data_IF_043230127606
#
_entry.id   IF_043230127606
#
_cell.length_a   1.000
_cell.length_b   1.000
_cell.length_c   1.000
_cell.angle_alpha   90.00
_cell.angle_beta   90.00
_cell.angle_gamma   90.00
#
_symmetry.space_group_name_H-M   'P 1'
#
loop_
_entity.id
_entity.type
_entity.pdbx_description
1 polymer ?
#
# COMPACT_ATOMS: atom_id res chain seq x y z
N UNK A 1 31.12 -6.40 54.62
CA UNK A 1 30.79 -6.53 53.43
C UNK A 1 29.44 -6.57 52.80
N UNK A 2 29.48 -5.25 51.70
CA UNK A 2 28.35 -4.85 51.62
C UNK A 2 28.28 -5.22 50.03
N UNK A 3 27.22 -6.26 49.97
CA UNK A 3 27.13 -6.94 48.28
C UNK A 3 26.27 -5.82 47.53
N UNK A 4 27.63 -5.46 46.75
CA UNK A 4 27.25 -4.86 45.27
C UNK A 4 26.33 -5.53 44.67
N UNK A 5 25.02 -5.67 44.45
CA UNK A 5 24.25 -6.12 43.40
C UNK A 5 24.36 -5.37 42.31
N UNK A 6 24.99 -5.54 41.15
CA UNK A 6 24.99 -5.39 39.75
C UNK A 6 23.83 -4.99 39.15
N UNK A 7 23.93 -3.64 39.25
CA UNK A 7 22.67 -2.66 38.68
C UNK A 7 22.55 -2.80 36.65
N UNK A 8 23.28 -3.27 36.31
CA UNK A 8 23.22 -3.56 35.08
C UNK A 8 21.95 -4.59 34.82
N UNK A 9 22.06 -5.97 35.14
CA UNK A 9 21.19 -7.07 35.32
C UNK A 9 20.07 -6.77 35.58
N UNK A 10 20.05 -5.94 36.56
CA UNK A 10 18.57 -5.24 36.91
C UNK A 10 18.02 -5.10 35.71
N UNK A 11 18.57 -4.16 34.90
CA UNK A 11 18.03 -2.66 33.97
C UNK A 11 17.83 -3.73 32.83
N UNK A 12 18.76 -4.93 32.38
CA UNK A 12 18.25 -5.83 31.11
C UNK A 12 16.75 -7.04 31.48
N UNK A 13 16.81 -7.45 33.28
CA UNK A 13 15.97 -7.92 33.60
C UNK A 13 14.28 -7.12 33.34
N UNK A 14 14.41 -5.94 33.72
CA UNK A 14 12.97 -5.09 33.93
C UNK A 14 12.97 -4.76 32.68
N UNK A 15 13.65 -4.45 31.30
CA UNK A 15 13.33 -4.46 30.04
C UNK A 15 13.16 -5.58 29.50
N UNK A 16 13.88 -6.64 29.76
CA UNK A 16 12.70 -7.94 29.22
C UNK A 16 11.43 -8.57 29.33
N UNK A 17 11.46 -8.26 31.28
CA UNK A 17 10.07 -8.58 31.70
C UNK A 17 8.99 -7.25 31.26
N UNK A 18 9.21 -6.24 30.53
CA UNK A 18 8.52 -5.28 30.14
C UNK A 18 8.06 -5.34 28.66
N UNK A 19 9.19 -5.87 27.66
CA UNK A 19 8.61 -6.67 26.67
C UNK A 19 7.84 -7.61 26.31
N UNK A 20 8.36 -9.02 27.72
CA UNK A 20 7.04 -10.58 27.61
C UNK A 20 5.57 -9.40 28.16
N UNK A 21 5.71 -8.13 29.02
CA UNK A 21 4.02 -8.05 29.27
C UNK A 21 3.37 -7.02 27.65
N UNK A 22 3.79 -6.10 26.96
CA UNK A 22 3.47 -6.21 25.51
C UNK A 22 3.68 -7.11 25.03
N UNK A 23 4.08 -8.04 25.00
CA UNK A 23 3.75 -9.06 23.85
C UNK A 23 2.84 -10.07 24.36
N UNK A 24 2.59 -10.31 25.51
CA UNK A 24 1.18 -10.95 26.07
C UNK A 24 -0.44 -10.51 25.94
N UNK A 25 0.04 -9.39 25.44
CA UNK A 25 -1.11 -8.27 25.19
C UNK A 25 -1.66 -8.28 23.72
N UNK A 26 -1.15 -8.39 22.72
CA UNK A 26 -0.83 -8.87 21.41
C UNK A 26 -1.09 -10.46 21.23
N UNK A 27 -1.66 -11.34 22.11
CA UNK A 27 -1.72 -12.75 21.77
C UNK A 27 -2.76 -13.13 22.15
N UNK A 28 -3.73 -12.12 22.76
CA UNK A 28 -5.09 -12.43 22.58
C UNK A 28 -6.53 -11.68 21.77
N UNK A 29 -6.47 -11.96 20.71
CA UNK A 29 -7.46 -11.98 19.90
C UNK A 29 -8.30 -13.35 19.39
N UNK A 30 -9.25 -13.56 19.81
CA UNK A 30 -9.61 -15.17 19.39
C UNK A 30 -10.22 -14.76 17.99
N UNK A 31 -9.79 -15.20 16.81
CA UNK A 31 -10.05 -15.15 15.77
C UNK A 31 -11.14 -16.56 15.66
N UNK A 32 -12.62 -15.63 15.61
CA UNK A 32 -13.48 -16.44 15.68
C UNK A 32 -14.24 -16.86 13.94
N UNK A 33 -14.44 -17.85 14.22
CA UNK A 33 -15.17 -18.52 12.83
C UNK A 33 -16.11 -17.96 12.17
N UNK A 34 -16.25 -17.77 10.65
CA UNK A 34 -16.91 -17.39 10.07
C UNK A 34 -17.96 -18.40 9.38
N UNK A 35 -19.28 -18.88 9.61
CA UNK A 35 -19.98 -20.18 8.63
C UNK A 35 -20.37 -19.83 7.74
N UNK A 36 -19.97 -20.99 6.80
CA UNK A 36 -20.39 -20.47 5.46
C UNK A 36 -22.06 -20.60 5.72
N UNK A 37 -22.71 -19.84 4.66
CA UNK A 37 -23.93 -19.77 3.62
C UNK A 37 -23.78 -20.38 2.44
N UNK A 38 -24.30 -21.32 1.65
CA UNK A 38 -24.24 -21.27 0.45
C UNK A 38 -25.79 -20.75 -0.37
N UNK A 39 -25.79 -19.09 -0.75
CA UNK A 39 -26.73 -19.02 -1.39
C UNK A 39 -26.68 -19.61 -3.32
N UNK A 40 -27.49 -19.81 -3.54
CA UNK A 40 -27.21 -20.27 -5.32
C UNK A 40 -27.33 -19.73 -6.48
N UNK A 41 -26.11 -19.20 -7.23
CA UNK A 41 -26.55 -18.83 -8.40
C UNK A 41 -27.93 -18.77 -8.81
N UNK A 42 -28.43 -18.19 -10.07
CA UNK A 42 -29.15 -18.27 -11.11
C UNK A 42 -29.09 -16.75 -12.38
N UNK A 43 -28.44 -17.17 -13.13
CA UNK A 43 -28.46 -16.40 -14.51
C UNK A 43 -29.79 -16.47 -15.02
N UNK A 44 -29.95 -15.10 -15.84
CA UNK A 44 -30.89 -15.38 -16.45
C UNK A 44 -30.42 -14.40 -17.81
N UNK A 45 -30.29 -15.16 -18.67
CA UNK A 45 -30.42 -14.98 -20.17
C UNK A 45 -31.44 -15.18 -21.01
N UNK A 46 -31.98 -14.06 -21.84
CA UNK A 46 -32.92 -14.52 -23.14
C UNK A 46 -33.35 -13.11 -23.66
N UNK A 47 -33.33 -12.96 -24.78
CA UNK A 47 -33.08 -13.89 -26.29
C UNK A 47 -33.98 -12.69 -27.14
N UNK A 48 -32.77 -12.57 -28.18
CA UNK A 48 -33.67 -12.26 -30.00
C UNK A 48 -34.51 -11.12 -30.00
N UNK A 49 -34.31 -10.44 -31.66
CA UNK A 49 -35.21 -9.47 -32.02
C UNK A 49 -34.69 -9.16 -33.38
N UNK A 50 -34.83 -9.66 -33.96
CA UNK A 50 -33.90 -8.98 -35.17
C UNK A 50 -35.36 -8.24 -36.13
N UNK A 51 -35.03 -7.66 -36.60
CA UNK A 51 -35.78 -6.74 -37.65
C UNK A 51 -35.02 -5.77 -38.51
N UNK A 52 -35.58 -5.74 -39.35
CA UNK A 52 -35.33 -5.91 -40.83
C UNK A 52 -35.60 -4.16 -41.92
N UNK A 53 -34.31 -3.70 -42.24
CA UNK A 53 -34.24 -1.92 -42.77
C UNK A 53 -35.59 -1.68 -43.84
N UNK A 54 -35.74 -0.43 -44.00
CA UNK A 54 -35.63 0.18 -45.53
C UNK A 54 -35.12 1.43 -45.75
N UNK A 55 -34.28 1.37 -46.88
CA UNK A 55 -33.97 2.57 -47.30
C UNK A 55 -34.06 3.64 -47.88
N UNK A 56 -33.41 3.89 -47.95
CA UNK A 56 -32.52 5.71 -48.10
C UNK A 56 -33.36 7.27 -48.26
N UNK A 57 -32.94 7.96 -47.74
CA UNK A 57 -33.23 9.22 -48.54
C UNK A 57 -31.90 10.33 -48.67
N UNK A 58 -31.50 10.51 -49.60
CA UNK A 58 -30.42 11.66 -50.53
C UNK A 58 -30.85 12.77 -49.94
N UNK A 59 -29.60 13.42 -49.36
CA UNK A 59 -29.19 14.74 -49.13
C UNK A 59 -27.95 15.07 -49.48
N UNK A 60 -27.41 15.12 -50.49
CA UNK A 60 -26.37 16.46 -51.76
C UNK A 60 -27.15 17.73 -50.83
N UNK A 61 -26.09 18.47 -49.91
CA UNK A 61 -25.86 19.78 -50.06
C UNK A 61 -24.77 20.20 -48.93
N UNK A 62 -23.36 20.15 -48.85
CA UNK A 62 -22.76 20.77 -48.42
C UNK A 62 -21.41 21.65 -49.36
N UNK A 63 -21.38 22.65 -48.87
CA UNK A 63 -20.65 23.28 -49.89
C UNK A 63 -18.51 23.39 -49.94
N UNK A 64 -18.13 22.43 -51.08
CA UNK A 64 -16.72 22.81 -51.29
C UNK A 64 -16.00 23.71 -51.11
N UNK A 65 -15.61 23.96 -49.68
CA UNK A 65 -14.38 25.27 -49.79
C UNK A 65 -12.78 25.00 -50.58
N UNK A 66 -12.13 25.48 -51.23
CA UNK A 66 -11.53 25.09 -51.70
C UNK A 66 -10.08 25.28 -50.59
N UNK A 67 -9.63 24.14 -50.54
CA UNK A 67 -8.18 23.69 -49.45
C UNK A 67 -6.95 24.42 -50.09
N UNK A 68 -6.76 25.03 -50.28
CA UNK A 68 -5.29 26.20 -50.50
C UNK A 68 -4.54 26.05 -49.00
N UNK A 69 -3.51 25.42 -49.28
CA UNK A 69 -2.45 25.23 -48.52
C UNK A 69 -1.46 26.17 -48.52
N UNK A 70 -1.04 27.46 -49.00
CA UNK A 70 0.35 27.95 -49.02
C UNK A 70 0.81 28.15 -47.96
N UNK A 71 1.78 26.73 -47.57
CA UNK A 71 3.13 27.05 -47.20
C UNK A 71 4.04 27.90 -47.25
N UNK A 72 4.21 28.92 -46.19
CA UNK A 72 5.41 29.80 -46.59
C UNK A 72 6.43 29.28 -46.31
N UNK A 73 7.73 29.21 -47.59
CA UNK A 73 9.03 28.19 -47.11
C UNK A 73 9.81 29.27 -46.50
N UNK A 74 10.00 29.50 -45.14
CA UNK A 74 10.83 30.58 -44.38
C UNK A 74 12.24 29.93 -45.22
N UNK A 75 13.17 30.52 -45.66
CA UNK A 75 14.53 30.89 -46.11
C UNK A 75 15.31 31.00 -44.68
N UNK A 76 16.17 29.66 -44.48
CA UNK A 76 17.05 29.89 -43.96
C UNK A 76 17.99 30.42 -43.42
N UNK A 77 17.38 31.17 -42.10
CA UNK A 77 18.32 31.68 -41.57
C UNK A 77 19.16 30.72 -40.15
N UNK A 78 20.66 30.60 -40.28
CA UNK A 78 21.20 30.24 -38.90
C UNK A 78 21.39 31.09 -37.60
N UNK A 79 19.89 30.22 -37.06
CA UNK A 79 20.14 31.09 -35.67
C UNK A 79 20.46 30.19 -34.45
N UNK A 80 21.51 30.15 -33.41
CA UNK A 80 21.49 29.60 -32.55
C UNK A 80 20.51 28.80 -31.76
N UNK A 81 20.54 27.58 -32.34
CA UNK A 81 19.74 26.79 -30.97
C UNK A 81 19.49 27.19 -29.76
N UNK A 82 18.74 27.73 -29.20
CA UNK A 82 18.41 27.95 -27.72
C UNK A 82 17.51 26.75 -27.69
N UNK A 83 18.62 25.50 -26.74
CA UNK A 83 17.65 24.95 -25.75
C UNK A 83 16.92 25.12 -24.70
N UNK A 84 15.49 25.38 -25.45
CA UNK A 84 14.82 26.12 -24.20
C UNK A 84 14.38 24.82 -23.23
N UNK A 85 15.25 24.87 -22.12
CA UNK A 85 15.03 24.27 -20.95
C UNK A 85 13.21 24.43 -20.98
N UNK A 86 12.54 23.17 -21.17
CA UNK A 86 11.82 22.98 -20.59
C UNK A 86 11.35 22.50 -19.25
N UNK A 87 11.13 23.15 -18.10
CA UNK A 87 10.80 22.79 -16.81
C UNK A 87 10.15 21.61 -16.73
N UNK A 88 10.04 20.58 -15.68
CA UNK A 88 9.70 19.59 -15.80
C UNK A 88 7.62 19.69 -15.46
N UNK A 89 7.18 19.07 -16.47
CA UNK A 89 6.02 18.85 -16.41
C UNK A 89 4.88 19.18 -14.78
N UNK A 90 4.32 20.03 -14.15
CA UNK A 90 3.83 20.22 -12.79
C UNK A 90 2.86 18.48 -13.16
N UNK A 91 3.32 18.32 -11.39
CA UNK A 91 2.92 17.46 -11.11
C UNK A 91 1.19 16.91 -11.37
N UNK A 92 0.67 16.28 -11.70
CA UNK A 92 -0.80 16.37 -12.05
C UNK A 92 -1.00 16.11 -10.08
N UNK A 93 -2.12 16.84 -9.57
CA UNK A 93 -2.90 16.38 -8.34
C UNK A 93 -3.13 15.09 -8.01
N UNK A 94 -2.24 14.33 -6.88
CA UNK A 94 -2.71 13.32 -6.94
C UNK A 94 -4.11 12.91 -6.36
N UNK A 95 -4.90 11.64 -6.57
CA UNK A 95 -6.41 11.27 -6.27
C UNK A 95 -6.20 10.24 -5.70
N UNK A 96 -7.33 10.18 -4.47
CA UNK A 96 -7.26 9.27 -3.73
C UNK A 96 -7.71 7.84 -4.73
N UNK A 97 -6.95 6.48 -4.22
CA UNK A 97 -7.71 5.34 -5.36
C UNK A 97 -8.19 4.49 -4.67
N UNK A 98 -7.63 4.33 -3.13
CA UNK A 98 -8.10 3.42 -2.21
C UNK A 98 -8.56 4.23 -1.29
N UNK A 99 -9.29 4.17 0.04
CA UNK A 99 -9.44 4.63 1.11
C UNK A 99 -10.30 3.32 1.84
N UNK A 100 -9.45 3.65 3.41
CA UNK A 100 -10.00 2.72 4.67
C UNK A 100 -10.00 3.73 5.89
N UNK A 101 -9.70 4.92 5.67
CA UNK A 101 -9.56 5.95 7.11
C UNK A 101 -10.64 5.55 7.93
N UNK A 102 -11.38 4.95 8.14
CA UNK A 102 -12.69 4.75 8.31
C UNK A 102 -12.72 3.88 9.95
N UNK A 103 -13.39 3.88 10.74
CA UNK A 103 -13.43 2.74 11.37
C UNK A 103 -12.41 2.37 12.39
N UNK A 104 -11.55 3.51 12.77
CA UNK A 104 -10.08 3.12 13.38
C UNK A 104 -10.92 2.55 14.52
N UNK A 105 -9.41 1.40 14.78
CA UNK A 105 -9.47 0.74 16.42
C UNK A 105 -8.48 1.30 17.14
N UNK A 106 -8.35 0.65 18.59
CA UNK A 106 -7.61 1.21 19.92
C UNK A 106 -6.37 0.32 19.79
N UNK A 107 -6.11 -0.54 18.58
CA UNK A 107 -5.25 -1.43 18.34
C UNK A 107 -4.19 -0.84 17.38
N UNK A 108 -2.63 -1.61 17.61
CA UNK A 108 -1.67 -1.41 16.48
C UNK A 108 -1.11 -2.83 16.14
N UNK A 109 -0.75 -2.95 15.05
CA UNK A 109 -0.08 -4.34 14.56
C UNK A 109 0.92 -3.98 13.96
N UNK A 110 2.37 -4.79 14.94
CA UNK A 110 3.76 -3.98 14.37
C UNK A 110 3.87 -4.76 13.04
N UNK A 111 4.99 -3.96 11.92
CA UNK A 111 5.44 -4.23 10.80
C UNK A 111 6.65 -3.39 10.44
N UNK A 112 7.58 -4.37 10.57
CA UNK A 112 9.09 -3.53 10.70
C UNK A 112 10.08 -4.76 10.91
N UNK A 113 11.20 -3.98 10.45
CA UNK A 113 12.28 -4.45 10.53
C UNK A 113 13.05 -3.83 11.75
N UNK A 114 14.17 -4.55 12.38
CA UNK A 114 14.92 -4.25 13.21
C UNK A 114 16.91 -4.20 13.15
N UNK A 115 17.03 -3.10 12.94
CA UNK A 115 18.81 -3.07 12.73
C UNK A 115 19.36 -3.62 14.16
N UNK A 116 18.70 -3.42 15.20
CA UNK A 116 19.80 -3.91 16.68
C UNK A 116 18.81 -5.21 17.28
N UNK A 117 18.07 -5.60 16.42
CA UNK A 117 17.22 -6.69 17.35
C UNK A 117 16.69 -7.84 16.42
N UNK A 118 17.74 -8.37 15.72
CA UNK A 118 18.02 -10.09 15.01
C UNK A 118 16.08 -10.80 15.14
N UNK A 119 15.46 -10.97 13.96
CA UNK A 119 14.89 -11.92 14.16
C UNK A 119 13.36 -11.63 14.57
N UNK A 120 13.12 -10.46 14.71
CA UNK A 120 11.95 -9.68 15.13
C UNK A 120 10.83 -8.87 14.26
N UNK A 121 11.82 -9.15 13.20
CA UNK A 121 10.93 -8.44 11.84
C UNK A 121 9.76 -9.33 11.70
N UNK A 122 8.91 -8.42 11.33
CA UNK A 122 7.17 -8.57 11.10
C UNK A 122 6.47 -7.82 9.53
N UNK A 123 5.93 -8.71 9.08
CA UNK A 123 5.47 -8.66 8.13
C UNK A 123 3.74 -8.11 7.93
N UNK A 124 3.34 -7.22 7.94
CA UNK A 124 1.87 -7.05 8.13
C UNK A 124 1.12 -6.58 6.52
N UNK A 125 0.19 -7.72 5.82
CA UNK A 125 -0.23 -6.57 4.52
C UNK A 125 -1.72 -6.93 5.22
N UNK A 126 -2.25 -5.71 4.24
CA UNK A 126 -3.61 -5.67 3.96
C UNK A 126 -4.07 -5.94 2.30
N UNK A 127 -5.45 -6.07 1.95
CA UNK A 127 -5.96 -6.58 0.55
C UNK A 127 -6.77 -4.87 0.21
N UNK A 128 -6.48 -5.31 -1.43
CA UNK A 128 -7.33 -4.39 -1.67
C UNK A 128 -7.43 -4.93 -3.40
N UNK A 129 -8.72 -3.68 -3.85
CA UNK A 129 -9.39 -4.02 -5.29
C UNK A 129 -9.17 -3.32 -6.23
N UNK A 130 -8.33 -3.41 -7.24
CA UNK A 130 -8.19 -2.64 -8.19
C UNK A 130 -9.26 -2.52 -9.36
N UNK A 131 -9.94 -1.92 -9.15
CA UNK A 131 -11.57 -2.45 -10.01
C UNK A 131 -11.09 -2.77 -11.42
N UNK A 132 -11.83 -3.21 -12.17
CA UNK A 132 -12.03 -3.76 -13.70
C UNK A 132 -12.03 -2.78 -14.49
N UNK A 133 -11.26 -2.50 -15.25
CA UNK A 133 -10.92 -1.44 -16.72
C UNK A 133 -10.23 -0.28 -16.32
N UNK A 134 -9.32 -0.36 -14.87
CA UNK A 134 -8.50 0.51 -14.20
C UNK A 134 -7.41 0.02 -14.59
N UNK A 135 -6.44 1.45 -14.53
CA UNK A 135 -4.72 0.92 -13.85
C UNK A 135 -4.78 1.79 -13.11
N UNK A 136 -4.11 1.52 -11.96
CA UNK A 136 -3.60 2.52 -11.41
C UNK A 136 -2.45 2.82 -11.52
N UNK A 137 -2.02 4.00 -10.91
CA UNK A 137 -0.24 4.37 -11.01
C UNK A 137 -0.38 4.86 -9.74
N UNK A 138 0.04 3.87 -8.85
CA UNK A 138 0.27 4.29 -7.36
C UNK A 138 1.68 4.85 -7.33
N UNK A 139 1.62 6.38 -6.31
CA UNK A 139 2.49 7.16 -6.34
C UNK A 139 2.74 7.44 -4.55
N UNK A 140 2.18 6.82 -3.73
CA UNK A 140 2.31 7.19 -2.54
C UNK A 140 1.12 6.47 -1.38
N UNK A 141 1.80 5.65 -0.72
CA UNK A 141 0.55 4.99 0.17
C UNK A 141 0.78 5.96 1.62
N UNK A 142 -0.57 6.00 2.12
CA UNK A 142 -1.21 6.76 3.47
C UNK A 142 -1.49 5.61 4.27
N UNK A 143 -0.40 5.17 5.33
CA UNK A 143 -0.89 4.54 6.93
C UNK A 143 -1.32 5.18 7.92
N UNK A 144 -2.63 4.83 8.49
CA UNK A 144 -2.65 5.37 9.81
C UNK A 144 -1.90 4.44 10.45
N UNK A 145 -0.92 4.86 11.76
CA UNK A 145 -0.02 4.27 12.36
C UNK A 145 0.28 4.71 13.83
N UNK A 146 0.93 4.03 14.76
CA UNK A 146 1.54 4.52 16.23
C UNK A 146 2.83 4.25 16.67
N UNK A 147 3.94 4.64 17.31
CA UNK A 147 5.02 4.35 17.78
C UNK A 147 4.86 3.46 19.00
N UNK A 148 5.36 2.47 19.44
CA UNK A 148 5.08 1.67 20.72
C UNK A 148 6.25 1.25 20.91
N UNK A 149 6.99 1.11 22.33
CA UNK A 149 8.40 0.99 23.08
C UNK A 149 9.53 2.12 22.54
N UNK A 150 8.83 2.82 22.41
CA UNK A 150 9.25 4.09 21.73
C UNK A 150 8.53 5.36 21.03
N UNK A 151 9.72 6.62 20.96
CA UNK A 151 8.99 7.11 20.09
C UNK A 151 8.85 7.69 18.89
N UNK A 152 9.49 6.74 17.79
CA UNK A 152 10.08 6.92 17.00
C UNK A 152 11.28 8.39 16.63
N UNK A 153 11.53 8.38 15.73
CA UNK A 153 11.19 8.23 14.50
C UNK A 153 11.39 6.87 13.34
N UNK A 154 10.57 6.39 12.96
CA UNK A 154 11.23 5.61 11.82
C UNK A 154 12.71 5.86 10.85
N UNK A 155 13.47 5.27 10.32
CA UNK A 155 14.50 5.66 9.99
C UNK A 155 14.19 5.31 8.41
N UNK A 156 13.37 4.83 7.75
CA UNK A 156 13.10 4.51 6.36
C UNK A 156 11.69 3.72 6.05
N UNK A 157 11.06 3.70 5.22
CA UNK A 157 9.84 2.46 5.15
C UNK A 157 9.81 1.51 3.83
N UNK A 158 9.76 0.15 3.79
CA UNK A 158 10.16 -0.55 2.99
C UNK A 158 8.35 -0.57 2.72
N UNK A 159 8.30 -0.70 1.18
CA UNK A 159 7.06 -1.31 0.57
C UNK A 159 6.80 -2.22 -0.11
N UNK A 160 6.20 -3.34 -0.32
CA UNK A 160 5.72 -4.30 -1.37
C UNK A 160 3.88 -4.62 -1.17
N UNK A 161 4.00 -5.38 -2.51
CA UNK A 161 2.89 -5.43 -3.69
C UNK A 161 2.80 -6.76 -3.60
N UNK A 162 1.76 -7.85 -3.28
CA UNK A 162 1.92 -9.00 -3.87
C UNK A 162 0.45 -9.18 -4.54
N UNK A 163 0.27 -10.11 -5.46
CA UNK A 163 -0.78 -10.71 -5.80
C UNK A 163 -1.24 -11.69 -5.16
N UNK A 164 -2.76 -11.42 -4.77
CA UNK A 164 -3.57 -12.17 -4.03
C UNK A 164 -3.29 -13.96 -4.47
N UNK A 165 -3.37 -14.73 -3.21
CA UNK A 165 -3.11 -16.32 -3.73
C UNK A 165 -4.27 -16.94 -2.45
N UNK A 166 -5.13 -16.39 -2.59
CA UNK A 166 -6.49 -17.40 -2.29
C UNK A 166 -6.86 -16.62 -0.84
N UNK A 167 -6.65 -15.60 -0.81
CA UNK A 167 -6.84 -14.85 0.74
C UNK A 167 -5.56 -13.94 1.59
N UNK A 168 -4.76 -14.69 0.59
CA UNK A 168 -3.39 -14.52 1.37
C UNK A 168 -2.14 -13.60 0.47
N UNK A 169 -1.31 -12.57 0.82
CA UNK A 169 -0.11 -12.38 0.17
C UNK A 169 0.27 -13.14 -0.41
N UNK A 170 1.03 -13.51 -1.90
CA UNK A 170 1.30 -14.69 -2.91
C UNK A 170 2.27 -14.25 -3.43
N UNK A 171 2.56 -14.13 -4.93
CA UNK A 171 3.60 -13.55 -5.36
C UNK A 171 4.04 -12.11 -5.43
N UNK A 172 4.84 -11.72 -5.04
CA UNK A 172 5.45 -10.10 -5.05
C UNK A 172 5.42 -9.43 -6.74
N UNK A 173 4.72 -8.51 -6.62
CA UNK A 173 4.59 -7.71 -8.25
C UNK A 173 5.31 -6.86 -8.14
N UNK A 174 5.68 -6.17 -7.11
CA UNK A 174 6.19 -4.73 -6.62
C UNK A 174 7.10 -4.37 -5.39
N UNK A 175 8.22 -3.57 -5.14
CA UNK A 175 8.67 -3.28 -3.83
C UNK A 175 9.62 -1.58 -4.18
N UNK A 176 9.66 -1.58 -3.33
CA UNK A 176 10.29 -0.32 -3.03
C UNK A 176 11.08 -0.15 -1.77
N UNK A 177 12.38 0.40 -1.59
CA UNK A 177 12.96 -0.47 0.12
C UNK A 177 13.87 1.29 0.12
N UNK A 178 13.91 1.52 1.85
CA UNK A 178 14.58 2.71 2.27
C UNK A 178 13.54 4.14 1.63
N UNK A 179 12.40 4.77 1.53
CA UNK A 179 11.78 5.13 1.24
C UNK A 179 11.62 6.16 2.11
N UNK A 180 11.94 7.43 1.79
CA UNK A 180 11.18 8.55 2.23
C UNK A 180 9.89 8.75 3.00
N UNK A 181 9.33 9.31 4.09
CA UNK A 181 8.25 9.43 4.44
C UNK A 181 7.89 10.47 5.34
N UNK A 182 6.72 11.05 5.52
CA UNK A 182 6.26 12.41 6.17
C UNK A 182 5.74 11.90 7.33
N UNK A 183 5.22 12.60 7.91
CA UNK A 183 3.53 12.50 9.07
C UNK A 183 3.22 13.43 9.59
N UNK A 184 1.74 13.33 9.64
CA UNK A 184 0.85 14.36 9.91
C UNK A 184 -0.22 13.79 10.78
N UNK A 185 -0.01 14.16 11.97
CA UNK A 185 -0.67 13.29 13.16
C UNK A 185 -0.22 11.66 13.07
N UNK A 186 -1.16 10.81 12.97
CA UNK A 186 -1.37 9.24 13.11
C UNK A 186 -1.09 8.87 11.50
N UNK A 187 -1.45 9.65 10.57
CA UNK A 187 -1.05 9.12 9.33
C UNK A 187 0.31 9.04 8.77
N UNK A 188 1.20 7.93 8.07
CA UNK A 188 2.62 8.00 8.09
C UNK A 188 1.98 8.23 6.08
N UNK A 189 2.78 9.20 5.09
CA UNK A 189 3.03 8.67 4.20
C UNK A 189 3.98 8.56 3.27
N UNK A 190 4.34 7.62 3.08
CA UNK A 190 5.22 6.78 2.22
C UNK A 190 5.44 7.15 0.20
N UNK A 191 6.27 7.75 0.46
CA UNK A 191 6.41 8.33 -1.56
C UNK A 191 7.08 6.77 -2.19
N UNK A 192 6.35 6.38 -3.27
CA UNK A 192 7.07 4.99 -4.18
C UNK A 192 7.65 5.74 -5.50
N UNK A 193 9.09 5.60 -5.33
CA UNK A 193 10.05 5.26 -6.07
C UNK A 193 10.31 4.39 -6.58
N UNK A 194 10.35 3.70 -7.85
CA UNK A 194 8.91 4.68 -9.15
C UNK A 194 7.77 4.03 -8.21
N UNK A 195 6.87 4.93 -9.50
CA UNK A 195 5.74 4.26 -8.92
C UNK A 195 5.41 2.69 -9.03
N UNK A 196 4.24 2.18 -8.69
CA UNK A 196 3.67 0.91 -8.54
C UNK A 196 2.65 0.62 -9.95
N UNK A 197 2.64 0.13 -11.09
CA UNK A 197 1.72 0.05 -11.92
C UNK A 197 0.64 -1.12 -11.52
N UNK A 198 -0.73 -0.80 -11.29
CA UNK A 198 -1.32 -2.03 -11.26
C UNK A 198 -2.49 -2.02 -12.33
N UNK A 199 -3.18 -3.13 -12.83
CA UNK A 199 -3.72 -4.05 -13.41
C UNK A 199 -5.24 -3.86 -12.69
N UNK A 200 -6.43 -4.23 -13.28
CA UNK A 200 -7.47 -4.85 -12.62
C UNK A 200 -7.14 -6.26 -11.83
N UNK A 201 -7.74 -5.91 -10.29
CA UNK A 201 -6.93 -7.52 -9.90
C UNK A 201 -7.26 -6.99 -7.92
N UNK A 202 -7.35 -8.13 -7.20
CA UNK A 202 -6.96 -8.44 -6.05
C UNK A 202 -5.56 -8.46 -5.65
N UNK A 203 -4.92 -7.12 -5.08
CA UNK A 203 -3.36 -7.33 -4.16
C UNK A 203 -3.32 -7.40 -2.56
N UNK A 204 -2.10 -7.11 -2.12
CA UNK A 204 -2.23 -7.49 -0.90
C UNK A 204 -1.00 -6.06 -0.82
N UNK A 205 -1.06 -5.16 0.37
CA UNK A 205 0.28 -4.68 0.49
C UNK A 205 0.59 -4.16 1.71
N UNK A 206 1.62 -4.39 1.87
CA UNK A 206 2.27 -4.09 2.91
C UNK A 206 3.55 -3.14 3.00
N UNK A 207 3.54 -2.00 4.03
CA UNK A 207 4.36 -1.19 4.31
C UNK A 207 4.86 -1.64 5.97
N UNK A 208 6.56 -1.22 6.27
CA UNK A 208 7.07 -2.07 7.27
C UNK A 208 8.57 -1.53 7.59
N UNK A 209 7.83 -0.12 8.65
CA UNK A 209 9.12 0.26 9.03
C UNK A 209 10.26 -0.25 9.29
N UNK A 210 11.68 0.50 8.87
CA UNK A 210 12.67 0.23 9.11
C UNK A 210 13.42 1.22 10.75
N UNK A 211 13.92 0.43 11.21
CA UNK A 211 13.68 1.10 12.89
C UNK A 211 15.06 0.44 13.65
N UNK A 212 15.44 1.04 14.46
CA UNK A 212 16.34 0.54 15.38
C UNK A 212 15.69 0.99 17.22
N UNK A 213 15.67 -0.51 17.15
CA UNK A 213 14.68 -0.46 18.88
C UNK A 213 15.24 0.36 19.92
N UNK A 214 16.48 0.25 20.42
CA UNK A 214 16.57 1.03 20.98
C UNK A 214 16.69 2.76 20.99
N UNK A 215 16.24 2.64 19.64
CA UNK A 215 16.61 4.46 19.67
C UNK A 215 14.91 4.93 19.19
N UNK A 216 14.11 4.17 18.47
CA UNK A 216 12.85 4.84 18.56
C UNK A 216 11.91 3.48 18.48
N UNK A 217 11.95 2.60 19.40
CA UNK A 217 11.03 1.37 19.53
C UNK A 217 10.59 0.94 18.21
N UNK A 218 9.48 0.64 18.23
CA UNK A 218 8.68 -0.13 17.13
C UNK A 218 7.46 1.20 16.92
N UNK A 219 6.77 0.37 15.41
CA UNK A 219 5.92 1.19 14.55
C UNK A 219 4.99 0.11 14.26
N UNK A 220 3.64 0.69 14.20
CA UNK A 220 2.71 -0.85 14.10
C UNK A 220 1.49 0.54 13.30
N UNK A 221 0.43 -0.37 12.08
CA UNK A 221 -0.64 -0.16 11.69
C UNK A 221 -1.57 0.14 13.02
N UNK A 222 -2.59 1.30 13.07
CA UNK A 222 -3.64 0.99 13.41
C UNK A 222 -4.86 0.45 13.02
N UNK A 223 -5.35 -0.31 13.47
CA UNK A 223 -5.72 -1.53 13.08
C UNK A 223 -7.61 -1.34 12.81
N UNK A 224 -8.31 -1.43 11.94
CA UNK A 224 -9.76 -1.52 11.89
C UNK A 224 -10.63 -2.12 12.72
N UNK A 225 -11.94 -1.72 12.97
CA UNK A 225 -12.57 -2.27 13.88
C UNK A 225 -13.66 -3.32 12.73
N UNK A 226 -13.79 -2.50 11.33
CA UNK A 226 -14.23 -3.44 10.27
C UNK A 226 -13.41 -3.53 9.05
N UNK A 227 -13.90 -4.93 8.97
CA UNK A 227 -13.02 -5.75 8.28
C UNK A 227 -13.49 -5.53 6.25
N UNK A 228 -12.59 -5.19 5.86
CA UNK A 228 -13.05 -5.44 4.22
C UNK A 228 -12.23 -6.54 3.01
N UNK A 229 -12.78 -7.39 2.79
CA UNK A 229 -12.29 -8.67 1.86
C UNK A 229 -11.98 -9.51 2.97
N UNK A 230 -10.34 -9.82 3.11
CA UNK A 230 -9.87 -10.72 4.13
C UNK A 230 -9.30 -10.21 4.92
N UNK A 231 -9.39 -10.74 5.71
CA UNK A 231 -8.47 -10.10 7.19
C UNK A 231 -6.75 -10.23 6.95
N UNK A 232 -6.26 -8.73 7.78
CA UNK A 232 -5.17 -8.58 6.99
C UNK A 232 -4.37 -10.04 7.65
N UNK A 233 -3.14 -10.44 7.09
CA UNK A 233 -2.24 -10.97 7.07
C UNK A 233 -0.53 -10.39 7.71
N UNK A 234 0.00 -11.75 8.61
CA UNK A 234 0.77 -10.96 9.74
C UNK A 234 1.58 -12.30 9.64
N UNK A 235 2.79 -12.29 9.43
CA UNK A 235 4.00 -12.90 9.66
C UNK A 235 5.00 -12.29 10.16
N UNK A 236 6.09 -13.40 11.18
CA UNK A 236 7.56 -12.76 11.85
C UNK A 236 8.53 -13.87 11.24
N UNK A 237 9.11 -13.70 10.07
CA UNK A 237 9.72 -14.94 9.39
C UNK A 237 11.04 -15.23 10.29
N UNK A 238 11.21 -14.12 11.23
CA UNK A 238 12.55 -14.63 12.09
C UNK A 238 11.98 -15.67 13.21
N UNK A 239 10.82 -16.06 13.66
CA UNK A 239 10.59 -16.41 15.08
C UNK A 239 10.13 -15.42 16.45
N UNK A 240 10.61 -14.64 16.00
CA UNK A 240 10.79 -13.84 17.33
C UNK A 240 9.99 -13.64 18.48
N UNK A 241 8.71 -13.93 17.90
CA UNK A 241 7.02 -13.23 18.60
C UNK A 241 6.70 -15.04 18.71
N UNK A 242 7.74 -16.24 18.76
CA UNK A 242 7.16 -17.30 18.76
C UNK A 242 6.78 -18.26 17.62
N UNK A 243 5.60 -18.94 16.76
CA UNK A 243 5.31 -19.33 16.03
C UNK A 243 5.50 -18.19 14.55
N UNK A 244 6.74 -18.72 13.36
CA UNK A 244 6.95 -17.76 12.53
C UNK A 244 5.55 -17.10 11.61
N UNK A 245 4.40 -18.07 11.57
CA UNK A 245 3.28 -17.99 10.73
C UNK A 245 4.01 -17.98 9.11
N UNK A 246 4.40 -18.20 8.96
CA UNK A 246 5.21 -18.27 7.35
C UNK A 246 4.08 -19.54 6.42
N UNK A 247 4.36 -19.28 5.63
CA UNK A 247 2.72 -19.57 4.46
C UNK A 247 3.94 -20.28 3.74
#
# INVERSE_FOLDING_TARGET
MKKQTNQSVKAHLLRGALILLSLLAICVIPFALASRSRGTAQAGQSADGVVRAPAATDISKAPSLPRTSQIPLANSGVIAAHVKHVPPAPKAPQGVLYDQYDNAGTNATWSGTLTDFTGFDADLADDFVVPGGQTWNVQSIDADGVYFGGSGPANSFNVFIYVDSGGLPGTQVYSTLDQTWTQTGTTFTVDLSPAAVLTPGTYWIEIQANMTFSVGGQWGWTDRTVLSNSPAAWQNPGGGFGTPCTT
#
